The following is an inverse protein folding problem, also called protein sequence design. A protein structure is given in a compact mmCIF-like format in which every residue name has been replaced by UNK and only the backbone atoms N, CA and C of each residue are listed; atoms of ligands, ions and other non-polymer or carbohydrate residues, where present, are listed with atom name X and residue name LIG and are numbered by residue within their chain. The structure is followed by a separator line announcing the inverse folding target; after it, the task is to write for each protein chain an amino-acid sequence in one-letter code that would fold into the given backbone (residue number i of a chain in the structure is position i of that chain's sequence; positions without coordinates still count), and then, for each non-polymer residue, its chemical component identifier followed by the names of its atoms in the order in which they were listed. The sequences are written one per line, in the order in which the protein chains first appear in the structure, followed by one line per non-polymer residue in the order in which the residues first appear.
data_IF_934848325328
#
_entry.id   IF_934848325328
#
_cell.length_a   1.000
_cell.length_b   1.000
_cell.length_c   1.000
_cell.angle_alpha   90.00
_cell.angle_beta   90.00
_cell.angle_gamma   90.00
#
_symmetry.space_group_name_H-M   'P 1'
#
loop_
_entity.id
_entity.type
_entity.pdbx_description
1 polymer ?
#
# COMPACT_ATOMS: atom_id res chain seq x y z
N UNK A 1 -13.75 -0.57 -45.73
CA UNK A 1 -13.20 0.34 -44.60
C UNK A 1 -12.37 -0.91 -44.13
N UNK A 2 -11.40 -0.34 -43.74
CA UNK A 2 -10.53 -1.62 -43.21
C UNK A 2 -10.93 -2.26 -41.66
N UNK A 3 -11.32 -3.57 -41.64
CA UNK A 3 -11.37 -4.07 -40.46
C UNK A 3 -9.53 -4.15 -39.90
N UNK A 4 -9.77 -3.29 -38.80
CA UNK A 4 -8.45 -2.76 -37.87
C UNK A 4 -8.14 -4.27 -37.61
N UNK A 5 -7.31 -4.47 -37.70
CA UNK A 5 -6.09 -6.22 -37.43
C UNK A 5 -5.65 -6.22 -36.30
N UNK A 6 -6.67 -6.96 -35.22
CA UNK A 6 -6.34 -7.12 -33.62
C UNK A 6 -4.61 -7.39 -34.31
N UNK A 7 -3.81 -7.20 -33.64
CA UNK A 7 -1.98 -7.68 -33.55
C UNK A 7 -2.01 -8.98 -33.44
N UNK A 8 -1.68 -10.11 -33.75
CA UNK A 8 -1.83 -11.39 -33.85
C UNK A 8 -0.66 -11.87 -32.64
N UNK A 9 0.01 -10.92 -31.86
CA UNK A 9 1.53 -11.24 -30.67
C UNK A 9 1.14 -10.59 -29.73
N UNK A 10 0.29 -10.22 -29.09
CA UNK A 10 0.11 -9.62 -28.24
C UNK A 10 0.41 -10.32 -27.12
N UNK A 11 -0.07 -11.82 -27.22
CA UNK A 11 0.83 -12.23 -26.02
C UNK A 11 2.33 -12.65 -25.91
N UNK A 12 3.13 -12.61 -27.07
CA UNK A 12 4.49 -12.18 -26.68
C UNK A 12 5.52 -10.82 -26.37
N UNK A 13 4.14 -10.06 -26.79
CA UNK A 13 4.62 -8.81 -26.27
C UNK A 13 4.59 -8.79 -24.69
N UNK A 14 3.14 -9.41 -24.24
CA UNK A 14 3.11 -9.14 -22.78
C UNK A 14 4.00 -10.12 -21.91
N UNK A 15 4.04 -11.49 -22.71
CA UNK A 15 5.08 -11.94 -22.41
C UNK A 15 6.68 -11.71 -22.37
N UNK A 16 6.78 -10.89 -23.10
CA UNK A 16 8.27 -10.28 -23.29
C UNK A 16 8.55 -9.37 -21.81
N UNK A 17 7.63 -8.77 -21.47
CA UNK A 17 7.70 -7.42 -20.46
C UNK A 17 8.22 -8.76 -19.12
N UNK A 18 7.36 -9.55 -18.76
CA UNK A 18 7.60 -10.84 -17.63
C UNK A 18 9.15 -11.23 -17.45
N UNK A 19 9.57 -11.84 -18.73
CA UNK A 19 10.56 -12.32 -18.62
C UNK A 19 11.86 -11.28 -18.48
N UNK A 20 11.84 -10.20 -18.75
CA UNK A 20 13.00 -8.95 -18.49
C UNK A 20 13.14 -9.01 -16.96
N UNK A 21 12.14 -9.13 -15.97
CA UNK A 21 12.45 -9.13 -14.47
C UNK A 21 12.89 -10.18 -14.09
N UNK A 22 12.93 -10.79 -14.53
CA UNK A 22 13.28 -12.69 -13.67
C UNK A 22 14.77 -12.74 -13.31
N UNK A 23 15.16 -12.37 -14.23
CA UNK A 23 16.91 -12.27 -13.64
C UNK A 23 17.35 -11.18 -12.63
N UNK A 24 16.41 -10.49 -12.23
CA UNK A 24 16.70 -8.79 -11.38
C UNK A 24 16.41 -9.84 -9.72
N UNK A 25 17.07 -9.09 -8.75
CA UNK A 25 17.18 -9.14 -7.49
C UNK A 25 16.09 -8.52 -6.93
N UNK A 26 15.65 -8.61 -5.45
CA UNK A 26 14.67 -8.02 -5.02
C UNK A 26 15.20 -6.49 -5.26
N UNK A 27 16.33 -5.84 -4.58
CA UNK A 27 17.32 -5.13 -4.38
C UNK A 27 17.32 -4.43 -5.69
N UNK A 28 17.45 -4.92 -6.69
CA UNK A 28 17.41 -4.07 -8.03
C UNK A 28 16.28 -4.05 -8.57
N UNK A 29 15.19 -4.36 -8.17
CA UNK A 29 14.02 -4.01 -8.72
C UNK A 29 13.64 -2.69 -7.70
N UNK A 30 13.54 -3.16 -6.56
CA UNK A 30 13.64 -1.22 -5.50
C UNK A 30 14.48 -0.36 -6.16
N UNK A 31 15.45 -0.83 -6.54
CA UNK A 31 16.61 0.62 -6.92
C UNK A 31 15.90 0.87 -8.46
N UNK A 32 15.32 0.00 -9.35
CA UNK A 32 15.04 0.57 -10.36
C UNK A 32 13.35 1.47 -10.35
N UNK A 33 12.57 0.72 -9.33
CA UNK A 33 10.93 1.26 -9.20
C UNK A 33 11.60 2.80 -8.19
N UNK A 34 12.39 3.00 -7.27
CA UNK A 34 13.22 4.32 -7.04
C UNK A 34 13.49 5.08 -7.81
N UNK A 35 14.22 4.72 -8.79
CA UNK A 35 14.93 5.57 -10.14
C UNK A 35 13.39 6.30 -10.73
N UNK A 36 12.58 4.94 -11.28
CA UNK A 36 11.26 5.38 -12.07
C UNK A 36 10.57 6.45 -11.28
N UNK A 37 10.63 6.60 -10.06
CA UNK A 37 9.56 7.52 -9.22
C UNK A 37 10.30 8.73 -9.41
N UNK A 38 11.74 8.83 -8.99
CA UNK A 38 12.24 10.19 -9.15
C UNK A 38 12.09 10.93 -10.62
N UNK A 39 11.71 9.92 -11.71
CA UNK A 39 12.24 10.17 -13.03
C UNK A 39 10.68 10.64 -13.48
N UNK A 40 9.68 10.11 -13.06
CA UNK A 40 8.54 10.40 -13.29
C UNK A 40 6.94 10.40 -12.08
N UNK A 41 6.71 11.78 -11.63
CA UNK A 41 6.02 11.66 -10.70
C UNK A 41 4.50 11.01 -10.56
N UNK A 42 4.22 10.84 -12.02
CA UNK A 42 2.99 10.47 -12.67
C UNK A 42 3.16 8.93 -11.94
N UNK A 43 4.17 7.86 -12.01
CA UNK A 43 4.07 6.88 -11.18
C UNK A 43 4.16 6.59 -9.47
N UNK A 44 3.95 7.55 -9.05
CA UNK A 44 3.99 7.66 -7.66
C UNK A 44 2.82 7.44 -6.99
N UNK A 45 1.78 7.85 -7.49
CA UNK A 45 0.00 7.00 -7.14
C UNK A 45 0.34 5.91 -7.41
N UNK A 46 0.58 5.29 -8.07
CA UNK A 46 0.75 4.07 -8.84
C UNK A 46 0.97 2.72 -8.22
N UNK A 47 2.72 3.24 -7.59
CA UNK A 47 3.55 2.53 -6.63
C UNK A 47 2.66 2.92 -4.84
N UNK A 48 2.56 4.00 -5.04
CA UNK A 48 1.42 3.73 -3.41
C UNK A 48 0.44 3.18 -3.36
N UNK A 49 -0.94 3.12 -4.46
CA UNK A 49 -1.56 2.05 -4.62
C UNK A 49 -1.26 1.10 -4.19
N UNK A 50 -0.90 0.41 -4.99
CA UNK A 50 0.31 -1.18 -4.61
C UNK A 50 0.35 -1.10 -3.47
N UNK A 51 1.09 -0.16 -3.03
CA UNK A 51 2.07 -0.45 -1.78
C UNK A 51 0.85 -0.31 -0.63
N UNK A 52 -0.35 0.13 -0.58
CA UNK A 52 -1.36 0.36 0.12
C UNK A 52 -2.28 -0.61 0.17
N UNK A 53 -2.39 -1.78 -0.75
CA UNK A 53 -2.64 -2.93 -1.06
C UNK A 53 -2.55 -4.04 0.10
N UNK A 54 -1.84 -4.13 0.38
CA UNK A 54 -1.71 -4.89 2.09
C UNK A 54 -2.00 -3.79 3.56
N UNK A 55 -2.80 -4.00 4.10
CA UNK A 55 -3.31 -3.60 5.15
C UNK A 55 -2.56 -2.80 6.45
N UNK A 56 -1.82 -4.37 5.96
CA UNK A 56 -0.45 -4.65 7.21
C UNK A 56 0.70 -3.73 7.63
N UNK A 57 0.93 -3.05 5.88
CA UNK A 57 1.29 -1.54 5.67
C UNK A 57 0.88 -0.32 6.36
N UNK A 58 -0.25 -0.20 6.46
CA UNK A 58 -0.86 0.39 7.10
C UNK A 58 -1.65 0.54 8.37
N UNK A 59 -1.03 -0.88 8.99
CA UNK A 59 -1.53 -0.67 10.28
C UNK A 59 -0.83 0.00 11.29
N UNK A 60 -1.35 1.07 12.15
CA UNK A 60 -0.51 1.74 13.62
C UNK A 60 -0.65 1.36 14.96
N UNK A 61 -0.12 1.08 15.64
CA UNK A 61 -0.16 0.67 17.41
C UNK A 61 0.13 2.02 18.00
N UNK A 62 -0.72 2.50 18.90
CA UNK A 62 -0.47 3.67 19.63
C UNK A 62 -0.54 3.11 21.13
N UNK A 63 0.29 3.23 21.92
CA UNK A 63 0.61 2.85 23.00
C UNK A 63 0.69 3.84 24.60
N UNK A 64 0.83 3.74 25.52
CA UNK A 64 0.66 4.74 26.59
C UNK A 64 -0.60 5.98 26.36
N UNK A 65 -2.03 5.35 25.97
CA UNK A 65 -2.96 5.59 26.12
C UNK A 65 -3.20 5.72 26.86
N UNK A 66 -4.28 7.73 27.71
CA UNK A 66 -4.65 7.72 28.98
C UNK A 66 -6.00 6.57 29.02
N UNK A 67 -6.50 5.94 30.37
CA UNK A 67 -7.56 5.28 30.29
C UNK A 67 -8.88 5.75 29.93
N UNK A 68 -9.17 6.91 30.11
CA UNK A 68 -10.12 8.10 29.35
C UNK A 68 -10.15 7.96 27.75
N UNK A 69 -9.14 7.32 27.09
CA UNK A 69 -8.42 7.69 25.34
C UNK A 69 -9.83 6.39 24.52
N UNK A 70 -10.72 7.37 23.88
CA UNK A 70 -11.55 6.31 23.37
C UNK A 70 -11.20 6.16 21.79
N UNK A 71 -11.79 5.36 20.95
CA UNK A 71 -11.59 5.50 19.35
C UNK A 71 -12.26 6.79 18.90
N UNK A 72 -13.06 7.37 19.38
CA UNK A 72 -13.46 8.59 18.74
C UNK A 72 -12.44 9.64 18.58
N UNK A 73 -11.76 9.88 19.98
CA UNK A 73 -10.86 10.85 19.95
C UNK A 73 -9.62 10.05 19.36
N UNK A 74 -9.04 9.17 19.36
CA UNK A 74 -8.16 8.75 18.56
C UNK A 74 -8.60 8.70 16.82
N UNK A 75 -9.61 8.77 16.23
CA UNK A 75 -10.00 9.15 14.89
C UNK A 75 -10.09 10.54 14.76
N UNK A 76 -10.64 11.23 15.57
CA UNK A 76 -10.62 12.58 15.52
C UNK A 76 -9.21 13.34 15.49
N UNK A 77 -8.00 12.83 15.35
CA UNK A 77 -6.88 13.25 16.19
C UNK A 77 -5.90 12.51 14.62
N UNK A 78 -6.24 11.54 14.24
CA UNK A 78 -5.53 10.94 13.48
C UNK A 78 -6.08 11.23 11.88
N UNK A 79 -7.76 11.65 12.15
CA UNK A 79 -8.01 11.75 10.52
C UNK A 79 -7.49 13.00 9.80
N UNK A 80 -6.51 13.65 10.71
CA UNK A 80 -5.86 15.10 9.84
C UNK A 80 -4.45 14.07 9.03
N UNK A 81 -4.18 13.34 9.22
CA UNK A 81 -3.02 12.39 8.56
C UNK A 81 -3.98 11.65 7.43
N UNK A 82 -4.71 11.54 7.29
CA UNK A 82 -5.37 10.68 6.22
C UNK A 82 -6.98 10.16 7.09
N UNK A 83 -7.16 8.84 5.66
CA UNK A 83 -8.34 8.55 5.80
C UNK A 83 -8.38 7.14 6.75
N UNK A 84 -8.82 6.92 7.64
CA UNK A 84 -8.83 5.52 8.82
C UNK A 84 -9.98 4.49 8.44
N UNK A 85 -9.35 3.47 8.17
CA UNK A 85 -10.32 2.16 7.84
C UNK A 85 -10.85 1.67 9.01
N UNK A 86 -9.91 1.53 9.35
CA UNK A 86 -10.73 1.07 11.42
C UNK A 86 -9.92 1.34 12.44
N UNK A 87 -10.39 1.73 13.47
CA UNK A 87 -9.84 2.52 15.10
C UNK A 87 -10.41 0.99 16.24
N UNK A 88 -9.54 0.71 16.47
CA UNK A 88 -10.08 -0.13 17.86
C UNK A 88 -8.63 0.41 18.88
N UNK A 89 -10.07 0.89 20.21
CA UNK A 89 -8.90 1.45 21.42
C UNK A 89 -9.71 -0.12 22.44
N UNK A 90 -8.79 -0.39 22.67
CA UNK A 90 -8.35 -1.35 23.34
C UNK A 90 -8.56 -0.92 25.00
N UNK A 91 -9.21 -0.96 25.18
CA UNK A 91 -9.37 -0.57 26.85
C UNK A 91 -9.65 -2.22 27.57
N UNK A 92 -8.74 -2.23 28.74
CA UNK A 92 -8.54 -3.08 29.81
C UNK A 92 -9.53 -3.35 30.03
N UNK A 93 -10.70 -4.73 29.49
CA UNK A 93 -11.57 -5.64 30.22
C UNK A 93 -11.07 -6.33 31.55
N UNK A 94 -10.77 -5.80 32.69
CA UNK A 94 -10.45 -6.52 33.79
C UNK A 94 -9.67 -7.41 33.32
N UNK A 95 -8.29 -7.41 33.81
CA UNK A 95 -7.95 -8.17 34.60
C UNK A 95 -8.30 -8.68 35.92
N UNK A 96 -9.10 -9.13 36.11
CA UNK A 96 -9.88 -9.47 37.42
C UNK A 96 -8.92 -9.42 38.63
N UNK A 97 -8.60 -8.23 39.54
CA UNK A 97 -7.60 -9.28 40.57
C UNK A 97 -8.50 -9.86 41.81
N UNK A 98 -8.40 -10.96 42.08
CA UNK A 98 -8.27 -11.80 43.37
C UNK A 98 -6.67 -12.62 43.68
#
# INVERSE_FOLDING_TARGET
MALETADPDWLTHYLKHQKLLEPFTKEQLHALVKQAIEKHPDLTENVRQLADVDPAHRKIFVHGLGWDTTAETLTSVFSKYGEIEDCKAVTDKVSGNT
#
